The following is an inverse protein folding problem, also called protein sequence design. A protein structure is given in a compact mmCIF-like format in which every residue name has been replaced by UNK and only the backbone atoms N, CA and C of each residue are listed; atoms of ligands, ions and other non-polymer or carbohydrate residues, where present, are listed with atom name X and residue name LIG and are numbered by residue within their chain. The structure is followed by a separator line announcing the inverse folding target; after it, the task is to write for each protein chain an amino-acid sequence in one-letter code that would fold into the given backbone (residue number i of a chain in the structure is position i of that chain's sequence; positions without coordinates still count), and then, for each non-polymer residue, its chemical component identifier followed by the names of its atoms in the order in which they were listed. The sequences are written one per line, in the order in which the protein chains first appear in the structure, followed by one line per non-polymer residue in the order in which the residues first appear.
data_IF_093161210283
#
_entry.id   IF_093161210283
#
_cell.length_a   1.000
_cell.length_b   1.000
_cell.length_c   1.000
_cell.angle_alpha   90.00
_cell.angle_beta   90.00
_cell.angle_gamma   90.00
#
_symmetry.space_group_name_H-M   'P 1'
#
loop_
_entity.id
_entity.type
_entity.pdbx_description
1 polymer ?
#
# COMPACT_ATOMS: atom_id res chain seq x y z
N UNK A 1 -28.09 -22.63 4.37
CA UNK A 1 -26.78 -22.23 3.32
C UNK A 1 -26.51 -21.52 2.10
N UNK A 2 -26.41 -20.39 1.65
CA UNK A 2 -26.38 -19.97 1.00
C UNK A 2 -25.55 -19.85 -0.05
N UNK A 3 -24.86 -20.58 -0.57
CA UNK A 3 -24.20 -20.70 -1.75
C UNK A 3 -23.58 -19.46 -2.32
N UNK A 4 -24.27 -18.52 -2.83
CA UNK A 4 -23.87 -17.67 -3.49
C UNK A 4 -23.02 -16.82 -2.60
N UNK A 5 -23.33 -16.69 -1.31
CA UNK A 5 -21.97 -15.78 -0.66
C UNK A 5 -20.74 -16.74 -0.43
N UNK A 6 -20.91 -18.20 -0.19
CA UNK A 6 -19.84 -18.54 -0.25
C UNK A 6 -18.79 -18.82 -1.46
N UNK A 7 -19.50 -18.80 -2.88
CA UNK A 7 -18.87 -18.22 -3.69
C UNK A 7 -18.15 -17.39 -4.46
N UNK A 8 -18.73 -15.91 -3.92
CA UNK A 8 -18.18 -14.94 -3.46
C UNK A 8 -17.00 -14.47 -3.00
N UNK A 9 -16.94 -15.25 -1.69
CA UNK A 9 -16.20 -15.32 -0.71
C UNK A 9 -14.68 -16.03 -1.47
N UNK A 10 -14.93 -17.09 -2.25
CA UNK A 10 -13.87 -17.89 -2.62
C UNK A 10 -13.30 -17.51 -3.92
N UNK A 11 -13.94 -16.63 -4.10
CA UNK A 11 -13.82 -16.14 -5.45
C UNK A 11 -12.95 -14.85 -5.66
N UNK A 12 -13.45 -14.01 -4.19
CA UNK A 12 -12.31 -13.13 -3.59
C UNK A 12 -10.67 -13.73 -3.18
N UNK A 13 -10.97 -14.65 -2.53
CA UNK A 13 -10.08 -15.29 -2.35
C UNK A 13 -8.78 -15.59 -3.40
N UNK A 14 -9.22 -16.32 -4.50
CA UNK A 14 -8.67 -16.46 -5.90
C UNK A 14 -8.03 -15.34 -6.05
N UNK A 15 -8.71 -14.40 -6.38
CA UNK A 15 -8.15 -12.60 -6.44
C UNK A 15 -6.56 -12.46 -5.90
N UNK A 16 -6.57 -12.87 -4.75
CA UNK A 16 -5.70 -12.69 -3.64
C UNK A 16 -5.09 -13.50 -3.60
N UNK A 17 -5.02 -14.46 -4.31
CA UNK A 17 -3.32 -15.76 -4.23
C UNK A 17 -3.88 -16.40 -2.56
N UNK A 18 -4.77 -15.84 -1.99
CA UNK A 18 -5.40 -16.49 -0.26
C UNK A 18 -5.97 -18.17 -0.85
N UNK A 19 -5.05 -18.97 0.02
CA UNK A 19 -5.68 -20.25 -0.05
C UNK A 19 -7.29 -20.70 0.74
N UNK A 20 -8.30 -20.97 0.29
CA UNK A 20 -9.25 -21.40 1.07
C UNK A 20 -9.15 -21.89 2.40
N UNK A 21 -8.48 -23.01 2.55
CA UNK A 21 -8.09 -22.97 4.07
C UNK A 21 -6.87 -22.64 4.76
N UNK A 22 -6.51 -21.34 4.96
CA UNK A 22 -5.88 -20.70 5.58
C UNK A 22 -7.13 -19.51 5.74
N UNK A 23 -7.51 -18.87 4.99
CA UNK A 23 -9.19 -18.03 5.18
C UNK A 23 -9.66 -18.46 6.06
N UNK A 24 -10.56 -19.98 5.65
CA UNK A 24 -10.92 -20.70 6.58
C UNK A 24 -10.36 -20.36 7.99
N UNK A 25 -8.88 -20.98 8.18
CA UNK A 25 -8.97 -21.24 9.25
C UNK A 25 -8.80 -19.97 10.34
N UNK A 26 -8.76 -18.81 9.74
CA UNK A 26 -8.52 -17.52 10.19
C UNK A 26 -10.32 -16.80 10.65
N UNK A 27 -11.06 -17.36 9.49
CA UNK A 27 -12.28 -17.48 10.02
C UNK A 27 -13.53 -17.51 11.22
N UNK A 28 -12.65 -19.31 11.07
CA UNK A 28 -13.41 -19.84 12.43
C UNK A 28 -12.35 -20.01 13.75
N UNK A 29 -11.77 -18.98 13.87
CA UNK A 29 -11.14 -19.16 15.11
C UNK A 29 -10.43 -20.29 15.06
N UNK A 30 -9.41 -20.93 14.19
CA UNK A 30 -8.42 -21.53 14.34
C UNK A 30 -9.50 -23.19 13.98
N UNK A 31 -10.43 -23.69 14.16
CA UNK A 31 -11.00 -24.72 14.13
C UNK A 31 -10.64 -25.66 12.55
N UNK A 32 -10.07 -26.53 13.02
CA UNK A 32 -9.61 -27.06 11.84
C UNK A 32 -10.72 -28.35 11.56
N UNK A 33 -11.50 -28.00 10.68
CA UNK A 33 -12.34 -29.39 9.89
C UNK A 33 -12.39 -28.76 8.48
N UNK A 34 -12.06 -30.15 8.03
CA UNK A 34 -11.38 -30.01 6.44
C UNK A 34 -12.62 -29.95 5.74
N UNK A 35 -13.97 -29.37 5.71
CA UNK A 35 -15.07 -29.38 5.03
C UNK A 35 -16.36 -28.29 5.58
N UNK A 36 -16.79 -27.95 6.24
CA UNK A 36 -17.13 -27.23 6.96
C UNK A 36 -17.10 -26.10 5.96
N UNK A 37 -18.14 -25.68 5.40
CA UNK A 37 -18.64 -24.34 4.82
C UNK A 37 -18.64 -23.43 5.55
N UNK A 38 -18.40 -22.49 5.80
CA UNK A 38 -18.59 -21.19 6.41
C UNK A 38 -20.16 -20.84 6.67
N UNK A 39 -20.47 -20.62 8.17
CA UNK A 39 -21.62 -19.89 8.13
C UNK A 39 -21.95 -19.23 7.15
N UNK A 40 -23.41 -18.73 7.52
CA UNK A 40 -23.96 -17.81 6.53
C UNK A 40 -23.71 -15.86 7.26
N UNK A 41 -23.16 -16.07 8.59
CA UNK A 41 -22.66 -15.06 9.77
C UNK A 41 -20.91 -15.10 9.21
N UNK A 42 -20.37 -15.74 9.24
CA UNK A 42 -18.69 -15.70 8.86
C UNK A 42 -18.43 -15.26 7.70
N UNK A 43 -19.41 -15.77 6.41
CA UNK A 43 -19.73 -15.23 5.61
C UNK A 43 -19.95 -13.85 5.21
N UNK A 44 -20.96 -13.72 5.84
CA UNK A 44 -21.15 -11.96 5.96
C UNK A 44 -20.19 -11.30 6.75
N UNK A 45 -19.98 -11.82 7.66
CA UNK A 45 -18.54 -11.05 8.73
C UNK A 45 -17.25 -10.88 7.95
N UNK A 46 -16.97 -12.08 6.61
CA UNK A 46 -15.74 -11.82 5.24
C UNK A 46 -16.05 -10.99 4.55
N UNK A 47 -17.43 -11.08 4.23
CA UNK A 47 -17.45 -10.04 2.96
C UNK A 47 -17.47 -8.71 3.19
N UNK A 48 -17.78 -8.10 4.74
CA UNK A 48 -18.01 -7.05 4.65
C UNK A 48 -16.27 -6.62 5.44
N UNK A 49 -16.13 -7.21 6.42
CA UNK A 49 -15.04 -7.09 7.38
C UNK A 49 -13.59 -7.10 6.78
N UNK A 50 -13.48 -8.62 6.75
CA UNK A 50 -12.31 -9.13 6.11
C UNK A 50 -12.26 -8.39 4.44
N UNK A 51 -13.06 -8.08 4.00
CA UNK A 51 -12.92 -7.56 2.43
C UNK A 51 -12.17 -6.36 2.59
N UNK A 52 -12.76 -5.21 3.70
CA UNK A 52 -12.17 -4.28 4.33
C UNK A 52 -10.58 -4.12 4.64
N UNK A 53 -10.63 -4.90 5.18
CA UNK A 53 -9.04 -5.23 5.70
C UNK A 53 -8.02 -5.73 4.50
N UNK A 54 -8.35 -6.43 3.78
CA UNK A 54 -7.73 -6.83 2.41
C UNK A 54 -7.70 -5.97 1.80
N UNK A 55 -8.56 -4.60 1.98
CA UNK A 55 -8.74 -3.83 0.71
C UNK A 55 -7.51 -2.58 1.29
N UNK A 56 -7.43 -2.51 2.63
CA UNK A 56 -6.83 -1.72 3.47
C UNK A 56 -5.45 -2.00 3.38
N UNK A 57 -4.77 -3.26 3.32
CA UNK A 57 -3.93 -3.92 2.80
C UNK A 57 -3.19 -3.87 1.31
N UNK A 58 -4.02 -3.90 0.99
CA UNK A 58 -3.71 -3.26 -0.60
C UNK A 58 -3.64 -2.06 -1.14
N UNK A 59 -4.21 -1.08 -0.61
CA UNK A 59 -3.91 0.14 0.25
C UNK A 59 -2.62 0.55 0.70
N UNK A 60 -2.21 -0.03 1.69
CA UNK A 60 -0.82 0.13 1.86
C UNK A 60 0.42 0.00 1.24
N UNK A 61 0.16 -1.47 0.71
CA UNK A 61 1.14 -2.40 -0.36
C UNK A 61 1.41 -1.11 -1.31
N UNK A 62 0.26 -0.60 -1.77
CA UNK A 62 0.70 0.26 -2.72
C UNK A 62 1.51 1.72 -2.36
N UNK A 63 0.86 2.08 -1.06
CA UNK A 63 1.72 3.37 -0.23
C UNK A 63 2.96 2.90 -0.28
N UNK A 64 3.69 1.85 0.46
CA UNK A 64 4.72 1.00 0.64
C UNK A 64 5.72 1.37 -0.51
N UNK A 65 5.33 0.64 -1.65
CA UNK A 65 5.73 0.39 -3.10
C UNK A 65 6.03 1.89 -3.50
N UNK A 66 5.65 3.09 -3.05
CA UNK A 66 5.80 4.65 -3.54
C UNK A 66 6.41 4.92 -2.73
N UNK A 67 6.61 4.54 -1.20
CA UNK A 67 7.66 4.97 -0.34
C UNK A 67 9.24 4.34 -0.64
N UNK A 68 8.68 3.49 -1.27
CA UNK A 68 10.30 2.43 -1.90
C UNK A 68 10.92 2.86 -2.89
N UNK A 69 9.88 3.40 -4.11
CA UNK A 69 10.24 3.82 -5.28
C UNK A 69 10.84 5.47 -5.17
N UNK A 70 10.67 6.21 -3.79
CA UNK A 70 11.27 7.44 -3.59
C UNK A 70 12.76 7.23 -2.62
N UNK A 71 12.55 6.07 -2.06
CA UNK A 71 13.78 6.04 -1.51
C UNK A 71 14.71 5.84 -2.70
N UNK A 72 14.20 4.98 -3.79
CA UNK A 72 15.40 4.41 -4.44
C UNK A 72 15.81 5.36 -5.43
N UNK A 73 15.22 6.18 -5.61
CA UNK A 73 15.27 7.48 -6.37
C UNK A 73 16.62 8.72 -5.80
N UNK A 74 16.54 8.57 -4.29
CA UNK A 74 17.60 9.18 -3.47
C UNK A 74 18.67 8.41 -4.02
N UNK A 75 19.06 7.09 -4.04
CA UNK A 75 20.07 6.66 -3.81
C UNK A 75 20.73 6.57 -5.37
N UNK A 76 19.86 6.61 -6.37
CA UNK A 76 20.30 7.19 -7.73
C UNK A 76 21.08 8.36 -7.73
N UNK A 77 20.97 9.29 -6.69
CA UNK A 77 21.69 10.40 -7.35
C UNK A 77 22.54 10.28 -5.91
N UNK A 78 22.78 9.46 -5.20
CA UNK A 78 24.29 9.39 -4.39
C UNK A 78 23.26 9.79 -2.79
N UNK A 79 22.27 9.49 -2.42
CA UNK A 79 21.58 10.01 -1.44
C UNK A 79 21.23 9.36 -0.76
N UNK A 80 20.73 9.36 0.89
CA UNK A 80 19.98 8.36 1.50
C UNK A 80 18.93 8.30 1.95
N UNK A 81 18.43 7.28 2.58
CA UNK A 81 16.69 7.60 2.83
C UNK A 81 16.36 8.46 3.58
N UNK A 82 17.25 9.12 4.76
CA UNK A 82 16.76 10.27 5.34
C UNK A 82 16.55 11.43 4.33
N UNK A 83 17.51 11.76 3.68
CA UNK A 83 17.85 12.65 3.06
C UNK A 83 15.73 12.74 2.00
N UNK A 84 15.39 11.83 1.73
CA UNK A 84 14.53 12.00 0.74
C UNK A 84 13.29 12.13 1.85
N UNK A 85 13.35 11.11 2.84
CA UNK A 85 12.02 11.96 4.05
C UNK A 85 11.97 13.41 4.17
N UNK A 86 12.63 13.49 4.65
CA UNK A 86 13.35 15.18 4.63
C UNK A 86 12.71 16.29 3.77
N UNK A 87 13.42 15.43 2.87
CA UNK A 87 13.27 16.48 1.16
C UNK A 87 11.62 16.29 1.52
N UNK A 88 10.63 14.95 1.19
CA UNK A 88 8.99 15.07 1.08
C UNK A 88 8.31 15.94 2.26
N UNK A 89 8.99 15.49 3.86
CA UNK A 89 8.62 16.59 4.85
C UNK A 89 8.74 18.08 4.65
N UNK A 90 9.42 18.48 3.81
CA UNK A 90 9.90 19.82 3.76
C UNK A 90 9.49 20.66 2.31
N UNK A 91 8.79 19.94 1.23
CA UNK A 91 8.54 19.88 -0.16
C UNK A 91 7.40 19.07 -0.45
N UNK A 92 6.68 18.57 0.27
CA UNK A 92 5.32 17.89 0.39
C UNK A 92 4.24 18.37 -0.08
N UNK A 93 3.18 17.87 0.04
CA UNK A 93 1.70 18.38 -0.16
C UNK A 93 1.29 19.48 0.70
N UNK A 94 1.42 20.50 0.80
CA UNK A 94 1.28 21.83 1.20
C UNK A 94 2.05 23.26 0.82
N UNK A 95 1.22 23.85 -0.33
CA UNK A 95 2.02 25.01 -0.48
C UNK A 95 0.97 26.02 0.08
N UNK A 96 1.22 26.90 1.12
CA UNK A 96 1.12 28.18 1.68
C UNK A 96 1.56 28.38 3.62
N UNK A 97 0.81 28.88 4.01
CA UNK A 97 1.35 29.66 5.15
C UNK A 97 0.60 28.79 5.93
N UNK A 98 -0.27 27.30 5.37
CA UNK A 98 -0.93 26.88 6.76
C UNK A 98 -0.16 25.13 6.54
N UNK A 99 0.93 25.22 7.10
CA UNK A 99 2.08 23.92 6.56
C UNK A 99 1.62 22.92 7.57
N UNK A 100 1.04 22.29 7.57
CA UNK A 100 0.91 20.88 8.22
C UNK A 100 2.15 19.98 7.64
N UNK A 101 3.01 20.11 8.70
CA UNK A 101 4.05 19.11 8.00
C UNK A 101 4.06 17.98 8.72
N UNK A 102 3.54 17.18 7.57
CA UNK A 102 2.92 15.70 7.05
C UNK A 102 4.11 14.58 7.59
N UNK A 103 3.98 13.52 8.40
CA UNK A 103 5.52 13.09 8.36
C UNK A 103 5.72 11.99 6.95
N UNK A 104 6.47 11.53 6.30
CA UNK A 104 7.17 10.60 4.95
C UNK A 104 5.33 9.60 5.22
N UNK A 105 5.37 8.92 6.34
CA UNK A 105 4.72 7.82 6.41
C UNK A 105 3.06 7.75 6.46
N UNK A 106 2.58 9.09 6.52
CA UNK A 106 1.09 9.54 6.68
C UNK A 106 0.78 9.70 5.27
N UNK A 107 1.33 10.27 4.33
CA UNK A 107 0.86 10.51 3.11
C UNK A 107 0.16 9.56 2.18
N UNK A 108 -0.92 10.09 1.88
CA UNK A 108 -2.11 9.26 1.07
C UNK A 108 -1.32 8.76 -0.29
N UNK A 109 -1.90 8.08 -1.26
CA UNK A 109 -1.44 7.25 -2.02
C UNK A 109 -1.57 8.45 -3.35
N UNK A 110 -2.04 9.19 -3.31
CA UNK A 110 -2.52 9.97 -4.28
C UNK A 110 -1.20 11.50 -4.26
N UNK A 111 -0.74 11.83 -2.70
CA UNK A 111 0.31 12.86 -2.40
C UNK A 111 1.76 11.66 -2.77
N UNK A 112 1.81 10.50 -2.52
CA UNK A 112 3.21 9.50 -2.75
C UNK A 112 2.90 9.78 -4.39
N UNK A 113 2.48 9.91 -5.25
CA UNK A 113 2.47 9.98 -6.57
C UNK A 113 2.52 11.06 -6.99
N UNK A 114 2.02 12.38 -6.54
CA UNK A 114 2.85 13.60 -6.68
C UNK A 114 4.49 14.05 -6.24
N UNK A 115 4.32 13.53 -5.31
CA UNK A 115 5.83 13.75 -4.74
C UNK A 115 7.00 12.14 -5.15
N UNK A 116 6.35 11.12 -6.17
CA UNK A 116 7.48 10.83 -7.19
C UNK A 116 7.51 11.44 -8.51
N UNK A 117 6.71 12.27 -8.49
CA UNK A 117 6.51 12.84 -10.14
C UNK A 117 7.35 14.10 -9.77
N UNK A 118 7.50 14.96 -8.38
CA UNK A 118 8.32 16.08 -8.14
C UNK A 118 9.74 15.57 -7.99
N UNK A 119 9.84 14.54 -7.40
CA UNK A 119 11.10 14.45 -7.06
C UNK A 119 12.03 13.61 -8.60
N UNK A 120 11.31 13.45 -9.06
CA UNK A 120 11.79 12.96 -10.23
C UNK A 120 12.50 13.61 -11.05
N UNK A 121 11.75 15.15 -10.99
CA UNK A 121 12.53 15.73 -11.82
C UNK A 121 13.58 16.67 -10.70
N UNK A 122 13.58 16.39 -10.02
CA UNK A 122 15.47 16.96 -8.70
C UNK A 122 16.32 15.81 -9.04
N UNK A 123 15.97 14.15 -9.44
CA UNK A 123 16.78 13.31 -9.67
C UNK A 123 17.40 13.72 -11.63
N UNK A 124 16.37 14.29 -12.25
CA UNK A 124 16.59 14.46 -13.55
C UNK A 124 17.84 15.47 -13.63
N UNK A 125 17.58 16.78 -13.08
CA UNK A 125 18.38 17.79 -12.94
C UNK A 125 19.61 17.64 -12.15
N UNK A 126 20.00 16.70 -10.96
CA UNK A 126 21.19 16.33 -10.64
C UNK A 126 21.83 15.88 -11.14
N UNK A 127 21.16 14.97 -12.21
CA UNK A 127 22.13 14.08 -13.39
C UNK A 127 22.59 14.67 -14.35
N UNK A 128 22.18 15.72 -14.39
CA UNK A 128 21.91 16.44 -15.97
C UNK A 128 23.30 17.80 -15.49
N UNK A 129 23.29 18.15 -14.27
CA UNK A 129 24.48 18.73 -13.53
C UNK A 129 25.61 18.18 -13.60
N UNK A 130 25.51 16.89 -13.00
CA UNK A 130 27.04 15.92 -13.25
C UNK A 130 27.55 15.57 -14.48
N UNK A 131 26.45 15.47 -15.66
CA UNK A 131 26.95 15.34 -17.27
C UNK A 131 27.83 16.05 -18.06
N UNK A 132 27.32 17.86 -17.55
CA UNK A 132 28.01 18.96 -17.75
C UNK A 132 29.18 19.39 -17.53
N UNK A 133 29.85 18.79 -16.36
CA UNK A 133 31.06 19.07 -15.54
C UNK A 133 31.79 18.19 -16.04
N UNK A 134 32.01 17.43 -17.06
CA UNK A 134 32.50 16.54 -17.91
C UNK A 134 33.20 16.84 -19.24
#
# INVERSE_FOLDING_TARGET
MNTQLNRRFYGLLGKYGIDKVSACLVASAGRTESSRELTDDEAKWFCNEGYRLLLESDHESKKDKKRKQLIAMSYSIGEDPQFVKEWCEKYGVGSGDNRETREFNEYTLQELYALVVKFQKVVDDRIKSVGSNI
#
